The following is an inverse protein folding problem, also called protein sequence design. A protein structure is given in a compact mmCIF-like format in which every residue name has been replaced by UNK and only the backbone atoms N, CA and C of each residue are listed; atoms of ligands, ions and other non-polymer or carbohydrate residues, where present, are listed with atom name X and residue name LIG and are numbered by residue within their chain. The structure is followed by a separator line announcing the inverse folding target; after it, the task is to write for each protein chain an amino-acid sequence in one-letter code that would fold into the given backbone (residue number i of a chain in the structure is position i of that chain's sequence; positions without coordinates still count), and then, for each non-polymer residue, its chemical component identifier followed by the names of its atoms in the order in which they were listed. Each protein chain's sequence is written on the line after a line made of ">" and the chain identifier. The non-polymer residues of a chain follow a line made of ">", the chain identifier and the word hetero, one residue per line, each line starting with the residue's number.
data_IF_050880658004
#
_entry.id   IF_050880658004
#
_cell.length_a   1.000
_cell.length_b   1.000
_cell.length_c   1.000
_cell.angle_alpha   90.00
_cell.angle_beta   90.00
_cell.angle_gamma   90.00
#
_symmetry.space_group_name_H-M   'P 1'
#
loop_
_entity.id
_entity.type
_entity.pdbx_description
1 polymer ?
#
# COMPACT_ATOMS: atom_id res chain seq x y z
N UNK A 1 -4.72 25.23 10.96
CA UNK A 1 -5.13 26.05 11.13
C UNK A 1 -4.83 26.55 9.79
N UNK A 2 -6.15 27.11 9.15
CA UNK A 2 -5.64 28.04 7.96
C UNK A 2 -5.41 29.44 8.42
N UNK A 3 -4.34 30.02 7.44
CA UNK A 3 -3.70 31.66 7.68
C UNK A 3 -4.43 32.40 7.01
N UNK A 4 -4.44 33.57 6.86
CA UNK A 4 -4.99 34.52 5.90
C UNK A 4 -4.28 34.50 5.35
N UNK A 5 -5.15 35.03 3.86
CA UNK A 5 -4.07 34.85 2.61
C UNK A 5 -3.39 33.30 2.32
N UNK A 6 -3.43 32.00 2.59
CA UNK A 6 -2.37 30.50 2.39
C UNK A 6 -3.15 30.47 1.43
N UNK A 7 -2.40 30.03 0.48
CA UNK A 7 -2.54 29.80 -0.94
C UNK A 7 -2.02 28.38 -1.03
N UNK A 8 -1.30 27.69 -0.17
CA UNK A 8 -1.46 26.09 -0.02
C UNK A 8 -1.75 25.35 1.06
N UNK A 9 -1.75 24.43 1.40
CA UNK A 9 -2.15 23.03 2.07
C UNK A 9 -1.68 23.96 3.79
N UNK A 10 -1.92 23.39 4.54
CA UNK A 10 -2.07 23.24 6.09
C UNK A 10 -0.59 22.69 6.03
N UNK A 11 0.09 23.02 6.92
CA UNK A 11 1.12 22.12 7.35
C UNK A 11 0.61 20.59 7.74
N UNK A 12 1.27 19.72 7.36
CA UNK A 12 0.80 18.63 7.74
C UNK A 12 1.87 18.40 9.31
N UNK A 13 0.54 17.96 10.08
CA UNK A 13 0.63 17.47 11.90
C UNK A 13 0.79 16.16 12.01
N UNK A 14 0.26 15.17 11.19
CA UNK A 14 0.12 13.43 11.18
C UNK A 14 1.15 12.72 10.39
N UNK A 15 1.66 11.56 10.81
CA UNK A 15 2.39 10.74 9.70
C UNK A 15 1.98 11.08 8.44
N UNK A 16 0.71 10.24 8.29
CA UNK A 16 0.13 10.50 7.13
C UNK A 16 -0.17 11.88 6.24
N UNK A 17 -0.46 13.00 6.98
CA UNK A 17 -0.05 14.11 6.62
C UNK A 17 1.10 14.73 5.73
N UNK A 18 2.27 14.63 6.26
CA UNK A 18 3.46 14.64 5.49
C UNK A 18 3.58 14.04 4.56
N UNK A 19 3.61 12.85 4.37
CA UNK A 19 3.27 11.87 3.03
C UNK A 19 2.42 12.15 1.69
N UNK A 20 1.46 12.83 2.16
CA UNK A 20 -0.19 13.22 1.71
C UNK A 20 0.43 15.02 1.10
N UNK A 21 1.27 15.57 1.90
CA UNK A 21 2.12 16.79 1.04
C UNK A 21 3.08 16.93 0.62
N UNK A 22 3.55 15.54 0.59
CA UNK A 22 4.96 15.45 -0.22
C UNK A 22 4.54 14.67 -1.51
N UNK A 23 3.16 14.66 -1.59
CA UNK A 23 2.65 13.64 -2.93
C UNK A 23 1.77 15.04 -3.44
N UNK A 24 1.27 16.07 -2.89
CA UNK A 24 0.54 17.35 -3.69
C UNK A 24 2.36 18.00 -4.20
N UNK A 25 2.95 18.52 -3.57
CA UNK A 25 4.27 19.13 -3.93
C UNK A 25 5.11 18.70 -4.88
N UNK A 26 5.11 16.94 -5.39
CA UNK A 26 5.35 16.23 -6.68
C UNK A 26 4.44 16.52 -7.60
N UNK A 27 3.20 16.35 -7.25
CA UNK A 27 1.87 16.35 -8.06
C UNK A 27 2.04 17.99 -8.75
N UNK A 28 2.00 19.05 -8.03
CA UNK A 28 2.18 20.30 -8.61
C UNK A 28 3.26 20.62 -9.13
N UNK A 29 4.35 20.31 -8.89
CA UNK A 29 5.19 20.37 -9.84
C UNK A 29 5.19 19.75 -11.12
N UNK A 30 4.71 18.59 -11.41
CA UNK A 30 4.31 17.95 -12.69
C UNK A 30 3.62 18.88 -13.83
N UNK A 31 2.35 19.40 -12.58
CA UNK A 31 1.26 19.80 -13.34
C UNK A 31 1.96 21.55 -14.06
N UNK A 32 2.17 21.99 -12.67
CA UNK A 32 3.06 23.65 -13.38
C UNK A 32 4.04 23.05 -14.59
N UNK A 33 5.26 22.25 -14.72
CA UNK A 33 5.60 21.95 -15.58
C UNK A 33 4.87 21.77 -16.77
N UNK A 34 3.88 20.97 -16.99
CA UNK A 34 2.93 20.42 -18.51
C UNK A 34 2.52 21.80 -18.69
N UNK A 35 1.85 22.31 -18.09
CA UNK A 35 1.23 23.61 -17.92
C UNK A 35 1.66 24.93 -18.48
N UNK A 36 3.30 24.73 -18.19
CA UNK A 36 4.48 25.78 -18.85
C UNK A 36 4.63 25.77 -19.99
N UNK A 37 4.78 24.67 -20.40
CA UNK A 37 5.25 23.75 -21.75
C UNK A 37 3.98 23.69 -22.80
N UNK A 38 3.13 23.65 -22.47
CA UNK A 38 1.71 24.28 -23.39
C UNK A 38 1.26 25.97 -23.13
N UNK A 39 1.35 26.43 -22.05
CA UNK A 39 1.23 27.90 -22.33
C UNK A 39 2.23 28.41 -23.37
N UNK A 40 3.82 27.76 -23.16
CA UNK A 40 4.53 28.52 -23.92
C UNK A 40 4.67 28.04 -25.31
N UNK A 41 4.18 26.89 -25.98
CA UNK A 41 3.63 26.15 -27.24
C UNK A 41 2.37 27.37 -28.28
N UNK A 42 1.39 27.82 -26.89
CA UNK A 42 0.86 28.35 -27.27
C UNK A 42 1.01 30.16 -27.77
N UNK A 43 2.17 30.45 -26.52
CA UNK A 43 2.60 31.70 -26.62
C UNK A 43 3.08 32.07 -28.23
N UNK A 44 3.71 31.17 -28.49
CA UNK A 44 4.58 30.47 -29.68
C UNK A 44 3.71 30.39 -30.84
N UNK A 45 2.84 30.41 -30.95
CA UNK A 45 1.72 29.64 -32.10
C UNK A 45 1.34 31.63 -32.17
N UNK A 46 0.94 32.04 -31.03
CA UNK A 46 0.22 33.72 -31.10
C UNK A 46 1.03 34.10 -31.51
N UNK A 47 2.32 34.13 -31.33
CA UNK A 47 3.53 35.09 -31.92
C UNK A 47 3.98 34.98 -33.14
N UNK A 48 3.36 34.06 -34.30
CA UNK A 48 3.69 33.58 -35.19
C UNK A 48 3.09 34.12 -36.18
N UNK A 49 3.20 35.38 -37.48
CA UNK A 49 3.19 35.84 -38.18
C UNK A 49 2.71 35.05 -39.43
N UNK A 50 3.18 34.08 -39.90
CA UNK A 50 2.96 32.91 -41.01
C UNK A 50 1.43 32.51 -40.15
N UNK A 51 0.45 32.54 -41.61
CA UNK A 51 -0.06 31.32 -41.23
C UNK A 51 -0.42 30.24 -41.69
N UNK A 52 -0.59 28.88 -41.11
CA UNK A 52 -0.81 27.71 -41.80
C UNK A 52 -2.11 27.92 -43.01
N UNK A 53 -1.39 27.03 -44.02
CA UNK A 53 -2.78 27.06 -45.27
C UNK A 53 -3.09 25.78 -45.65
N UNK A 54 -2.52 24.32 -45.24
CA UNK A 54 -2.31 23.38 -45.63
C UNK A 54 -2.27 22.70 -44.10
N UNK A 55 -2.92 21.26 -43.88
CA UNK A 55 -2.91 20.69 -43.00
C UNK A 55 -1.73 19.43 -43.23
N UNK A 56 -0.91 19.32 -42.31
CA UNK A 56 0.43 18.43 -42.26
C UNK A 56 -0.04 17.26 -41.45
N UNK A 57 -0.20 16.09 -41.74
CA UNK A 57 -0.54 14.71 -40.97
C UNK A 57 1.20 14.68 -40.61
N UNK A 58 1.11 14.26 -38.97
CA UNK A 58 2.54 13.44 -38.84
C UNK A 58 2.07 12.46 -37.46
N UNK A 59 1.83 11.33 -38.07
CA UNK A 59 1.76 10.03 -37.15
C UNK A 59 2.94 9.80 -36.16
N UNK A 60 3.62 10.37 -36.71
CA UNK A 60 5.12 10.62 -35.16
C UNK A 60 5.02 11.27 -33.92
N UNK A 61 4.52 12.21 -34.36
CA UNK A 61 3.99 13.64 -33.81
C UNK A 61 2.89 12.70 -32.49
N UNK A 62 1.63 12.62 -33.21
CA UNK A 62 0.50 11.46 -32.72
C UNK A 62 1.25 10.63 -31.81
N UNK A 63 2.15 10.06 -32.03
CA UNK A 63 2.72 8.83 -30.99
C UNK A 63 3.09 9.60 -30.10
N UNK A 64 3.94 10.64 -30.74
CA UNK A 64 4.67 11.08 -29.29
C UNK A 64 4.04 11.57 -28.34
N UNK A 65 2.74 12.62 -28.41
CA UNK A 65 1.91 13.26 -27.70
C UNK A 65 1.36 11.99 -26.95
N UNK A 66 0.78 11.13 -27.37
CA UNK A 66 0.23 9.75 -26.74
C UNK A 66 1.31 9.42 -25.34
N UNK A 67 2.03 8.36 -25.75
CA UNK A 67 2.65 8.04 -25.14
C UNK A 67 3.52 9.00 -24.03
N UNK A 68 3.83 10.32 -23.98
CA UNK A 68 3.95 11.50 -22.90
C UNK A 68 3.25 11.44 -22.06
N UNK A 69 2.12 12.09 -22.35
CA UNK A 69 1.06 11.88 -21.04
C UNK A 69 0.57 10.90 -20.27
N UNK A 70 1.08 9.28 -21.15
CA UNK A 70 0.53 8.46 -20.33
C UNK A 70 1.85 8.04 -19.37
N UNK A 71 3.07 8.36 -19.81
CA UNK A 71 4.59 8.52 -19.12
C UNK A 71 4.09 9.13 -17.65
N UNK A 72 3.81 10.70 -17.75
CA UNK A 72 2.97 11.78 -16.67
C UNK A 72 1.99 10.83 -15.73
N UNK A 73 0.91 10.05 -16.41
CA UNK A 73 0.32 9.48 -15.42
C UNK A 73 0.88 8.04 -14.52
N UNK A 74 1.75 7.21 -15.26
CA UNK A 74 2.49 6.21 -14.62
C UNK A 74 3.07 7.40 -13.32
N UNK A 75 4.03 8.16 -13.69
CA UNK A 75 4.98 8.25 -12.56
C UNK A 75 4.00 9.50 -11.41
N UNK A 76 2.62 10.03 -12.01
CA UNK A 76 1.96 10.34 -10.58
C UNK A 76 1.01 9.13 -10.14
N UNK A 77 0.52 8.02 -10.62
CA UNK A 77 -0.13 7.31 -10.36
C UNK A 77 0.46 6.18 -9.28
N UNK A 78 1.92 5.92 -9.31
CA UNK A 78 2.61 4.61 -8.49
C UNK A 78 2.80 5.62 -6.99
N UNK A 79 3.27 6.44 -6.78
CA UNK A 79 3.18 7.46 -5.29
C UNK A 79 2.02 6.94 -4.92
N UNK A 80 0.61 7.64 -5.67
CA UNK A 80 -0.47 7.80 -5.30
C UNK A 80 -0.78 6.71 -4.67
N UNK A 81 -0.73 5.48 -5.58
CA UNK A 81 -1.06 3.85 -4.80
C UNK A 81 -0.75 3.60 -3.93
N UNK A 82 0.90 3.97 -3.95
CA UNK A 82 1.74 3.90 -2.38
C UNK A 82 1.00 4.21 -1.67
N UNK A 83 0.90 5.83 -1.33
CA UNK A 83 0.08 6.13 -0.11
C UNK A 83 -1.33 5.94 -0.07
N UNK A 84 -2.00 5.40 -0.56
CA UNK A 84 -3.39 4.65 -0.44
C UNK A 84 -3.32 3.53 0.13
N UNK A 85 -2.21 2.57 0.25
CA UNK A 85 -2.17 1.03 0.47
C UNK A 85 -1.35 1.53 2.06
N UNK A 86 -0.55 3.05 2.08
CA UNK A 86 0.10 3.06 3.79
C UNK A 86 -1.56 3.62 4.44
N UNK A 87 -2.33 4.66 3.58
CA UNK A 87 -3.78 5.10 3.96
C UNK A 87 -4.39 3.82 4.90
N UNK A 88 -4.20 2.85 4.14
CA UNK A 88 -5.54 1.55 4.24
C UNK A 88 -4.65 0.70 5.37
N UNK A 89 -3.65 0.54 5.86
CA UNK A 89 -2.70 -0.20 6.87
C UNK A 89 -3.18 0.32 8.26
N UNK A 90 -4.10 -0.14 8.94
CA UNK A 90 -4.22 -0.06 10.40
C UNK A 90 -3.23 -0.73 11.30
N UNK A 91 -2.16 -0.01 11.56
CA UNK A 91 -0.60 -0.87 12.30
C UNK A 91 -1.98 -0.82 13.80
N UNK A 92 -1.77 -1.74 14.48
CA UNK A 92 -1.86 -2.29 16.53
C UNK A 92 -2.07 -1.04 16.93
N UNK A 93 -3.74 -0.65 16.79
CA UNK A 93 -3.58 0.74 17.87
C UNK A 93 -3.82 0.49 19.13
N UNK A 94 -3.04 1.27 19.62
CA UNK A 94 -3.21 2.00 21.30
C UNK A 94 -4.49 1.99 22.12
N UNK A 95 -5.12 2.97 21.51
CA UNK A 95 -6.31 3.56 21.91
C UNK A 95 -7.31 4.10 20.74
N UNK A 96 -8.79 3.97 21.20
CA UNK A 96 -9.99 3.66 19.66
C UNK A 96 -10.51 5.32 20.16
N UNK A 97 -10.69 6.03 19.74
CA UNK A 97 -12.09 7.45 19.76
C UNK A 97 -12.74 6.78 18.94
N UNK A 98 -13.89 7.06 19.17
CA UNK A 98 -15.13 6.60 18.36
C UNK A 98 -15.94 8.17 18.08
N UNK A 99 -15.97 9.01 16.99
CA UNK A 99 -16.92 10.16 16.77
C UNK A 99 -17.85 10.14 16.28
N UNK A 100 -19.08 10.68 16.83
CA UNK A 100 -20.25 10.12 15.91
C UNK A 100 -20.89 11.48 16.02
N UNK A 101 -21.26 12.19 14.56
CA UNK A 101 -21.47 13.46 13.78
C UNK A 101 -23.35 13.54 14.21
N UNK A 102 -23.79 14.36 14.65
CA UNK A 102 -25.48 15.00 15.22
C UNK A 102 -25.37 16.32 14.55
N UNK A 103 -27.03 16.88 14.18
CA UNK A 103 -27.37 18.10 13.10
C UNK A 103 -27.46 19.04 14.89
N UNK A 104 -26.19 20.21 15.50
CA UNK A 104 -25.20 20.77 14.70
C UNK A 104 -23.56 20.36 15.65
N UNK A 105 -23.54 19.14 16.17
CA UNK A 105 -22.34 18.62 16.90
C UNK A 105 -21.54 17.98 16.09
N UNK A 106 -20.78 17.91 17.33
CA UNK A 106 -20.12 15.90 17.47
C UNK A 106 -19.87 15.96 18.81
N UNK A 107 -20.21 14.20 18.89
CA UNK A 107 -20.09 13.65 20.41
C UNK A 107 -18.80 12.62 20.01
N UNK A 108 -17.93 12.76 21.18
CA UNK A 108 -16.50 11.95 21.13
C UNK A 108 -16.86 10.90 22.37
N UNK A 109 -16.57 9.72 21.81
CA UNK A 109 -16.81 8.45 22.84
C UNK A 109 -15.12 7.83 22.61
N UNK A 110 -14.80 7.68 24.40
CA UNK A 110 -13.40 6.56 24.77
C UNK A 110 -14.16 5.46 25.71
N UNK A 111 -14.06 4.39 24.93
CA UNK A 111 -14.19 3.08 25.72
C UNK A 111 -13.20 1.69 25.65
N UNK A 112 -11.89 2.76 25.42
CA UNK A 112 -10.61 1.26 25.88
C UNK A 112 -10.84 0.76 27.20
N UNK A 113 -11.15 1.02 28.00
CA UNK A 113 -11.01 1.09 30.16
C UNK A 113 -12.26 0.45 30.35
N UNK A 114 -12.12 -1.21 30.89
CA UNK A 114 -12.76 -1.64 31.93
C UNK A 114 -13.94 -1.57 31.60
N UNK A 115 -14.93 -1.29 30.52
CA UNK A 115 -16.15 -1.70 30.12
C UNK A 115 -16.63 -0.46 30.72
N UNK A 116 -16.19 0.37 30.72
CA UNK A 116 -17.08 2.49 31.14
C UNK A 116 -16.45 2.89 29.73
N UNK A 117 -17.35 4.32 29.48
CA UNK A 117 -17.29 4.04 28.40
C UNK A 117 -17.62 6.01 28.85
N UNK A 118 -16.54 6.86 28.41
CA UNK A 118 -16.53 8.27 28.76
C UNK A 118 -16.89 9.42 27.66
N UNK A 119 -17.62 9.75 27.88
CA UNK A 119 -18.33 10.77 26.40
C UNK A 119 -18.57 11.99 26.65
N UNK A 120 -18.73 12.69 25.83
CA UNK A 120 -19.02 14.11 26.09
C UNK A 120 -19.62 14.63 24.69
N UNK A 121 -20.34 16.14 24.65
CA UNK A 121 -20.86 16.77 23.26
C UNK A 121 -19.73 17.83 23.37
N UNK A 122 -19.19 18.32 21.54
CA UNK A 122 -18.71 19.24 21.23
C UNK A 122 -19.77 20.15 20.57
N UNK A 123 -19.80 21.68 20.78
CA UNK A 123 -20.32 22.81 20.58
C UNK A 123 -20.18 23.27 19.86
N UNK A 124 -20.10 24.67 19.34
CA UNK A 124 -19.43 25.41 18.69
C UNK A 124 -19.60 26.67 19.73
N UNK A 125 -18.82 27.01 20.02
CA UNK A 125 -18.59 28.29 21.29
C UNK A 125 -19.48 29.66 20.50
N UNK A 126 -20.56 30.08 21.13
CA UNK A 126 -21.31 31.22 20.54
C UNK A 126 -20.11 32.56 20.49
N UNK A 127 -19.88 33.45 19.41
CA UNK A 127 -19.17 34.48 19.57
C UNK A 127 -19.36 35.67 20.58
N UNK A 128 -20.37 35.57 21.36
CA UNK A 128 -20.95 36.17 22.52
C UNK A 128 -19.70 35.48 23.51
N UNK A 129 -19.62 34.56 24.15
CA UNK A 129 -19.10 33.88 24.86
C UNK A 129 -17.64 33.39 24.66
N UNK A 130 -17.16 34.10 23.47
CA UNK A 130 -15.79 33.55 23.04
C UNK A 130 -14.43 34.77 24.22
N UNK A 131 -13.91 34.06 25.00
CA UNK A 131 -12.61 35.37 25.64
C UNK A 131 -11.52 34.95 25.24
N UNK A 132 -11.87 34.30 23.61
CA UNK A 132 -10.21 34.62 22.66
C UNK A 132 -10.76 33.24 21.97
N UNK A 133 -10.04 32.94 21.10
CA UNK A 133 -9.90 31.94 19.52
C UNK A 133 -10.07 32.65 18.69
N UNK A 134 -11.00 31.01 17.49
CA UNK A 134 -11.01 31.45 16.93
C UNK A 134 -12.86 31.05 16.15
N UNK A 135 -13.47 32.43 15.69
CA UNK A 135 -14.86 32.65 15.17
C UNK A 135 -14.96 31.14 14.01
N UNK A 136 -16.19 30.57 14.60
CA UNK A 136 -16.78 29.29 13.79
C UNK A 136 -15.34 28.18 14.11
N UNK A 137 -14.51 27.92 14.60
CA UNK A 137 -13.11 26.97 15.26
C UNK A 137 -13.78 26.35 16.26
N UNK A 138 -13.66 27.61 17.62
CA UNK A 138 -13.71 27.18 18.84
C UNK A 138 -14.74 26.34 19.45
N UNK A 139 -14.62 25.46 20.08
CA UNK A 139 -15.35 24.32 20.71
C UNK A 139 -15.83 24.69 22.32
N UNK A 140 -16.58 24.15 22.98
CA UNK A 140 -16.65 23.83 24.19
C UNK A 140 -15.94 22.84 25.02
N UNK A 141 -16.13 21.37 23.95
CA UNK A 141 -15.04 20.45 24.42
C UNK A 141 -14.06 19.86 23.35
N UNK A 142 -12.78 20.29 23.43
CA UNK A 142 -11.77 19.54 22.74
C UNK A 142 -12.00 18.12 22.53
N UNK A 143 -11.50 17.52 21.64
CA UNK A 143 -11.54 15.63 21.32
C UNK A 143 -9.65 15.94 22.01
N UNK A 144 -9.36 15.34 22.90
CA UNK A 144 -7.78 15.20 23.43
C UNK A 144 -7.64 13.79 22.62
N UNK A 145 -6.32 13.90 22.09
CA UNK A 145 -5.82 12.75 21.74
C UNK A 145 -3.81 13.18 22.16
N UNK A 146 -3.66 11.93 22.43
CA UNK A 146 -1.85 12.03 22.57
C UNK A 146 -1.54 11.86 21.26
N UNK A 147 -0.36 12.58 21.43
CA UNK A 147 0.88 12.73 20.56
C UNK A 147 1.67 12.15 20.36
N UNK A 148 2.27 11.43 18.76
CA UNK A 148 3.28 10.09 19.22
C UNK A 148 2.76 9.07 19.29
N UNK A 149 1.69 8.27 19.28
CA UNK A 149 0.46 7.63 19.65
C UNK A 149 0.13 7.37 18.59
N UNK A 150 0.18 6.08 18.25
CA UNK A 150 -0.65 5.44 17.24
C UNK A 150 -2.50 5.53 17.93
N UNK A 151 -3.58 5.68 17.45
CA UNK A 151 -4.87 5.80 17.77
C UNK A 151 -5.85 5.27 16.61
N UNK A 152 -6.74 4.87 17.14
CA UNK A 152 -7.92 4.23 16.16
C UNK A 152 -9.26 5.45 15.80
N UNK A 153 -9.50 6.02 15.26
CA UNK A 153 -10.53 6.70 14.53
C UNK A 153 -11.65 5.91 14.28
N UNK A 154 -13.00 6.05 14.71
CA UNK A 154 -13.97 5.30 14.31
C UNK A 154 -15.22 6.47 14.59
N UNK A 155 -15.19 6.69 13.15
CA UNK A 155 -16.65 7.63 12.46
C UNK A 155 -17.75 7.38 11.94
N UNK A 156 -18.97 7.91 12.58
CA UNK A 156 -20.34 7.69 12.17
C UNK A 156 -21.20 8.53 12.38
N UNK A 157 -22.31 8.23 12.42
CA UNK A 157 -23.32 9.40 12.61
C UNK A 157 -24.36 8.66 12.73
N UNK A 158 -25.19 9.78 13.88
CA UNK A 158 -26.80 9.14 14.37
C UNK A 158 -27.83 9.69 13.37
N UNK A 159 -28.00 10.47 12.67
CA UNK A 159 -29.00 10.99 11.56
C UNK A 159 -28.78 11.53 10.32
N UNK A 160 -28.05 12.08 9.75
CA UNK A 160 -27.44 12.35 8.33
C UNK A 160 -26.33 12.17 8.23
N UNK A 161 -25.23 12.19 7.08
CA UNK A 161 -24.08 12.07 6.75
C UNK A 161 -23.72 13.35 6.84
N UNK A 162 -22.64 13.23 7.95
CA UNK A 162 -21.06 14.11 8.47
C UNK A 162 -19.88 13.79 7.61
N UNK A 163 -19.14 14.61 7.73
CA UNK A 163 -17.98 14.55 7.54
C UNK A 163 -16.72 15.11 8.07
N UNK A 164 -15.95 14.13 9.22
CA UNK A 164 -15.58 14.61 9.86
C UNK A 164 -13.97 14.85 9.79
N UNK A 165 -13.54 16.29 9.24
CA UNK A 165 -11.93 16.36 8.43
C UNK A 165 -11.06 17.16 9.49
N UNK A 166 -9.84 17.22 9.27
CA UNK A 166 -8.98 17.67 9.86
C UNK A 166 -7.94 17.82 8.62
N UNK A 167 -7.80 19.44 8.08
CA UNK A 167 -7.14 19.07 7.18
C UNK A 167 -5.48 19.47 7.37
N UNK A 168 -4.77 20.13 8.44
CA UNK A 168 -3.28 19.87 8.85
C UNK A 168 -2.87 18.19 8.75
N UNK A 169 -4.11 17.26 9.50
CA UNK A 169 -3.89 16.11 9.60
C UNK A 169 -3.96 15.44 8.14
N UNK A 170 -4.26 15.70 7.68
CA UNK A 170 -4.71 15.05 5.97
C UNK A 170 -5.71 14.05 5.95
N UNK A 171 -7.06 14.27 7.56
CA UNK A 171 -7.78 13.52 7.81
C UNK A 171 -9.06 13.97 7.25
N UNK A 172 -9.56 13.04 6.37
CA UNK A 172 -11.07 13.45 5.84
C UNK A 172 -11.97 12.08 5.86
N UNK A 173 -12.91 12.15 7.16
CA UNK A 173 -13.58 10.27 6.67
C UNK A 173 -15.51 10.83 6.83
N UNK A 174 -16.21 9.94 6.45
CA UNK A 174 -17.24 10.77 6.11
C UNK A 174 -18.17 9.76 7.06
N UNK A 175 -19.14 10.33 8.12
CA UNK A 175 -19.97 9.39 9.53
C UNK A 175 -21.22 9.47 8.54
N UNK A 176 -21.26 7.97 8.24
CA UNK A 176 -22.65 7.85 7.77
C UNK A 176 -23.18 6.68 8.82
N UNK A 177 -24.55 7.20 8.66
CA UNK A 177 -25.64 6.53 9.70
C UNK A 177 -25.60 5.23 9.03
N UNK A 178 -25.64 4.25 10.12
CA UNK A 178 -25.34 2.46 10.49
C UNK A 178 -24.44 2.00 9.77
N UNK A 179 -23.08 2.71 9.76
CA UNK A 179 -21.88 2.33 9.15
C UNK A 179 -20.63 3.02 10.13
N UNK A 180 -19.95 2.45 10.30
CA UNK A 180 -18.63 3.01 11.02
C UNK A 180 -17.45 2.68 10.51
N UNK A 181 -17.04 3.97 10.04
CA UNK A 181 -15.59 4.09 9.14
C UNK A 181 -14.37 4.00 10.00
N UNK A 182 -13.38 3.68 10.28
CA UNK A 182 -12.44 3.42 10.83
C UNK A 182 -11.28 4.50 10.06
N UNK A 183 -10.61 4.94 10.97
CA UNK A 183 -9.21 5.72 10.26
C UNK A 183 -7.97 5.37 11.74
N UNK A 184 -6.72 5.41 10.70
CA UNK A 184 -5.64 5.85 11.91
C UNK A 184 -5.30 7.02 12.06
N UNK A 185 -4.82 7.07 13.57
CA UNK A 185 -4.53 8.92 13.84
C UNK A 185 -3.48 8.69 14.37
N UNK A 186 -2.32 9.68 14.16
CA UNK A 186 -0.70 9.28 14.53
C UNK A 186 -0.44 11.29 14.79
N UNK A 187 -0.53 11.87 15.49
CA UNK A 187 -0.18 13.42 15.19
C UNK A 187 1.22 13.34 15.56
N UNK A 188 2.58 14.32 15.33
CA UNK A 188 3.76 14.27 15.08
C UNK A 188 4.11 15.20 16.14
N UNK A 189 3.28 16.30 16.48
CA UNK A 189 3.53 17.16 17.81
C UNK A 189 2.33 17.64 18.71
N UNK A 190 2.44 17.89 19.77
CA UNK A 190 1.55 18.39 20.73
C UNK A 190 0.91 19.82 20.38
N UNK A 191 -0.40 20.20 19.87
CA UNK A 191 -1.11 21.88 19.68
C UNK A 191 -2.29 21.25 19.41
N UNK A 192 -3.42 22.29 19.20
CA UNK A 192 -4.68 22.41 18.42
C UNK A 192 -4.83 22.45 17.46
N UNK A 193 -5.34 21.39 16.67
CA UNK A 193 -6.02 21.23 15.01
C UNK A 193 -7.14 21.49 14.91
N UNK A 194 -7.37 22.41 14.45
CA UNK A 194 -9.13 22.72 13.94
C UNK A 194 -9.32 21.95 12.46
N UNK A 195 -10.83 22.34 12.71
CA UNK A 195 -11.42 21.05 11.00
C UNK A 195 -13.00 21.40 11.30
N UNK A 196 -13.84 20.87 9.88
CA UNK A 196 -14.87 21.61 9.83
C UNK A 196 -15.92 19.97 9.17
N UNK A 197 -17.12 19.67 9.59
CA UNK A 197 -18.15 19.45 8.57
C UNK A 197 -17.69 19.22 7.16
N UNK A 198 -17.39 18.11 6.18
CA UNK A 198 -16.98 18.54 5.01
C UNK A 198 -17.82 17.70 4.23
N UNK A 199 -19.26 17.75 4.65
CA UNK A 199 -20.30 16.75 4.31
C UNK A 199 -21.66 17.41 4.84
N UNK A 200 -21.95 18.06 3.44
CA UNK A 200 -23.31 18.80 3.80
C UNK A 200 -24.44 18.18 4.60
N UNK A 201 -24.66 18.68 5.83
CA UNK A 201 -25.58 18.30 6.48
C UNK A 201 -27.10 19.10 7.04
N UNK A 202 -27.33 19.84 6.68
CA UNK A 202 -28.39 21.06 7.32
C UNK A 202 -28.06 22.70 7.26
N UNK A 203 -29.00 23.50 7.60
CA UNK A 203 -28.88 24.47 7.59
C UNK A 203 -28.11 24.84 8.73
N UNK A 204 -26.86 24.42 10.03
CA UNK A 204 -25.91 24.68 10.37
C UNK A 204 -25.09 23.77 10.18
N UNK A 205 -24.64 23.73 9.19
CA UNK A 205 -23.99 23.06 8.45
C UNK A 205 -22.19 23.75 8.28
N UNK A 206 -22.51 24.82 8.58
CA UNK A 206 -20.84 25.46 8.90
C UNK A 206 -20.63 25.27 9.82
N UNK A 207 -21.76 25.54 11.19
CA UNK A 207 -21.38 25.82 12.21
C UNK A 207 -21.31 24.64 13.49
N UNK A 208 -20.72 23.30 12.98
CA UNK A 208 -20.28 22.22 14.08
C UNK A 208 -18.35 21.58 13.64
N UNK A 209 -17.85 22.99 14.06
CA UNK A 209 -16.42 22.87 13.88
C UNK A 209 -15.64 21.34 15.23
N UNK A 210 -14.46 20.96 14.50
CA UNK A 210 -13.97 19.72 14.98
C UNK A 210 -13.11 20.43 15.45
N UNK A 211 -12.52 20.26 16.94
CA UNK A 211 -11.14 20.86 17.79
C UNK A 211 -10.52 19.90 18.17
N UNK A 212 -9.19 19.12 18.01
CA UNK A 212 -8.66 18.15 17.85
C UNK A 212 -7.53 18.69 18.87
N UNK A 213 -7.08 18.22 20.44
CA UNK A 213 -6.14 19.05 21.12
C UNK A 213 -5.08 17.38 21.03
N UNK A 214 -3.84 17.44 20.62
CA UNK A 214 -2.88 16.54 20.46
C UNK A 214 -2.36 17.08 22.08
N UNK A 215 -1.87 16.00 23.17
CA UNK A 215 -1.34 16.42 24.45
C UNK A 215 -0.50 15.50 24.50
N UNK A 216 0.71 15.55 25.11
CA UNK A 216 1.68 14.38 25.71
C UNK A 216 1.03 13.36 26.05
N UNK A 217 1.69 11.91 25.58
CA UNK A 217 1.08 10.68 26.16
C UNK A 217 0.47 10.47 27.85
N UNK A 218 1.48 10.98 28.43
CA UNK A 218 1.23 11.23 30.17
C UNK A 218 0.09 12.00 30.58
N UNK A 219 -0.18 13.12 29.70
CA UNK A 219 -1.19 14.38 30.39
C UNK A 219 -2.55 13.05 29.20
N UNK A 220 -2.49 12.86 27.83
CA UNK A 220 -3.54 12.08 27.49
C UNK A 220 -4.31 10.96 28.53
N UNK A 221 -3.03 10.11 28.99
CA UNK A 221 -3.36 9.09 30.07
C UNK A 221 -3.89 9.16 31.37
N UNK A 222 -3.42 10.33 31.97
CA UNK A 222 -3.75 10.70 32.99
C UNK A 222 -5.48 11.30 33.23
N UNK A 223 -5.90 12.40 32.22
CA UNK A 223 -6.77 12.78 31.89
C UNK A 223 -7.65 11.56 31.26
N UNK A 224 -7.25 10.39 30.88
CA UNK A 224 -8.98 9.62 30.15
C UNK A 224 -8.61 8.63 31.49
N UNK A 225 -7.77 8.67 32.38
CA UNK A 225 -8.15 7.65 33.80
C UNK A 225 -8.72 8.54 34.45
N UNK A 226 -8.81 9.56 34.76
CA UNK A 226 -9.31 9.92 35.68
C UNK A 226 -10.95 10.45 35.62
N UNK A 227 -10.78 10.42 34.01
CA UNK A 227 -12.52 10.05 33.37
C UNK A 227 -13.14 9.23 33.51
N UNK A 228 -12.44 8.20 33.11
CA UNK A 228 -12.92 7.28 33.58
C UNK A 228 -13.22 6.57 35.39
N UNK A 229 -12.46 7.27 35.94
CA UNK A 229 -12.91 6.57 37.26
C UNK A 229 -14.12 7.17 37.91
N UNK A 230 -14.40 8.88 37.02
CA UNK A 230 -15.79 9.53 37.48
C UNK A 230 -17.25 8.59 37.24
N UNK A 231 -16.87 8.47 36.15
CA UNK A 231 -17.80 7.94 35.14
C UNK A 231 -17.32 6.06 36.11
N UNK A 232 -16.72 5.19 36.00
CA UNK A 232 -16.84 4.18 37.35
C UNK A 232 -17.83 4.38 38.67
N UNK A 233 -17.22 5.46 39.36
CA UNK A 233 -17.92 5.85 40.89
C UNK A 233 -19.64 6.40 40.21
N UNK A 234 -19.81 6.81 39.51
CA UNK A 234 -21.03 6.76 39.01
C UNK A 234 -22.21 5.48 38.75
N UNK A 235 -21.19 4.89 38.10
CA UNK A 235 -21.55 3.26 37.88
C UNK A 235 -22.21 2.20 38.91
N UNK A 236 -20.79 2.16 40.00
CA UNK A 236 -20.72 1.66 41.42
C UNK A 236 -21.80 2.29 42.26
N UNK A 237 -21.82 3.79 42.02
CA UNK A 237 -23.31 3.83 42.98
C UNK A 237 -24.60 3.17 42.49
N UNK A 238 -24.76 2.87 41.29
CA UNK A 238 -25.90 2.54 40.38
C UNK A 238 -25.95 1.08 40.48
N UNK A 239 -24.94 -0.13 40.30
CA UNK A 239 -25.34 -1.17 39.92
C UNK A 239 -24.46 -2.59 40.84
N UNK A 240 -24.85 -2.87 41.55
CA UNK A 240 -24.25 -4.27 42.31
C UNK A 240 -23.76 -5.46 40.79
N UNK A 241 -22.47 -5.58 41.51
CA UNK A 241 -21.77 -6.99 40.63
C UNK A 241 -22.82 -8.19 40.44
N UNK A 242 -22.88 -8.68 39.22
CA UNK A 242 -23.33 -10.17 39.20
C UNK A 242 -22.50 -10.33 37.68
N UNK A 243 -21.06 -11.14 37.58
CA UNK A 243 -20.40 -11.98 37.29
C UNK A 243 -21.09 -13.71 37.06
N UNK A 244 -21.27 -13.96 36.23
CA UNK A 244 -22.42 -14.89 36.11
C UNK A 244 -21.06 -16.29 35.35
N UNK A 245 -20.91 -17.35 36.59
CA UNK A 245 -20.07 -18.59 36.13
C UNK A 245 -20.32 -19.10 34.79
N UNK A 246 -21.22 -18.65 34.17
CA UNK A 246 -21.45 -19.23 32.70
C UNK A 246 -20.21 -18.41 31.70
N UNK A 247 -19.79 -17.79 31.83
CA UNK A 247 -19.34 -16.98 30.87
C UNK A 247 -17.61 -17.39 30.92
N UNK A 248 -17.41 -17.51 32.23
CA UNK A 248 -16.09 -18.22 32.02
C UNK A 248 -15.96 -19.57 32.09
N UNK A 249 -17.25 -20.37 31.62
CA UNK A 249 -17.23 -21.81 31.20
C UNK A 249 -16.73 -21.95 29.77
N UNK A 250 -17.55 -20.69 29.19
CA UNK A 250 -17.91 -20.52 27.34
C UNK A 250 -16.92 -20.10 27.11
N UNK A 251 -15.83 -19.14 27.36
CA UNK A 251 -14.77 -18.49 26.89
C UNK A 251 -13.66 -19.86 27.47
N UNK A 252 -13.19 -20.93 28.36
CA UNK A 252 -12.38 -21.41 27.96
C UNK A 252 -12.73 -22.92 27.26
N UNK A 253 -13.84 -23.15 26.62
CA UNK A 253 -14.35 -24.17 26.14
C UNK A 253 -13.84 -23.97 24.23
N UNK A 254 -14.28 -22.60 24.64
CA UNK A 254 -13.70 -21.96 23.03
C UNK A 254 -12.56 -21.62 22.46
N UNK A 255 -11.33 -21.57 23.70
CA UNK A 255 -9.74 -21.31 23.61
C UNK A 255 -9.44 -23.10 23.03
N UNK A 256 -9.81 -24.15 24.24
CA UNK A 256 -9.61 -25.31 24.00
C UNK A 256 -9.63 -26.00 22.55
N UNK A 257 -10.95 -25.54 21.93
CA UNK A 257 -11.49 -25.99 20.62
C UNK A 257 -10.54 -25.72 19.28
N UNK A 258 -10.16 -24.37 19.14
CA UNK A 258 -9.14 -23.45 18.36
C UNK A 258 -7.84 -23.94 18.84
N UNK A 259 -7.42 -24.33 19.49
CA UNK A 259 -5.85 -25.42 20.32
C UNK A 259 -6.11 -26.40 19.52
N UNK A 260 -6.75 -27.47 19.35
CA UNK A 260 -7.29 -28.88 18.69
C UNK A 260 -7.05 -28.58 16.96
N UNK A 261 -7.79 -27.43 16.73
CA UNK A 261 -7.74 -27.25 15.04
C UNK A 261 -6.35 -26.76 14.51
N UNK A 262 -5.84 -26.28 15.43
CA UNK A 262 -4.30 -25.90 14.87
C UNK A 262 -3.67 -27.20 14.85
N UNK A 263 -3.19 -27.57 15.70
CA UNK A 263 -2.45 -29.13 15.59
C UNK A 263 -2.89 -30.31 14.27
N UNK A 264 -4.28 -30.48 14.57
CA UNK A 264 -5.02 -30.93 13.05
C UNK A 264 -4.45 -30.78 11.81
N UNK A 265 -4.43 -29.29 11.22
CA UNK A 265 -4.41 -28.74 10.31
C UNK A 265 -2.77 -28.77 9.83
N UNK A 266 -1.70 -28.68 10.90
CA UNK A 266 -0.18 -29.05 11.13
C UNK A 266 0.39 -30.29 10.11
N UNK A 267 -0.70 -30.84 10.88
CA UNK A 267 -0.35 -32.38 10.98
C UNK A 267 -0.58 -32.87 9.38
N UNK A 268 -1.37 -32.59 9.32
CA UNK A 268 -2.20 -32.35 7.64
C UNK A 268 -1.19 -31.97 6.38
N UNK A 269 -0.71 -30.87 6.53
CA UNK A 269 0.17 -30.37 5.20
C UNK A 269 1.74 -30.81 5.66
N UNK A 270 2.16 -31.28 6.67
CA UNK A 270 3.07 -32.19 6.85
C UNK A 270 3.42 -33.29 5.69
N UNK A 271 1.95 -34.21 5.80
CA UNK A 271 1.85 -34.90 5.25
C UNK A 271 1.88 -35.05 3.44
N UNK A 272 1.38 -34.25 3.61
CA UNK A 272 1.45 -33.91 1.91
C UNK A 272 2.61 -33.04 1.05
N UNK A 273 3.38 -32.93 1.86
CA UNK A 273 4.59 -32.27 0.88
C UNK A 273 5.74 -33.51 1.37
N UNK A 274 5.65 -34.02 2.27
CA UNK A 274 6.61 -36.15 2.54
C UNK A 274 6.02 -36.46 1.38
N UNK A 275 5.12 -36.69 0.36
CA UNK A 275 4.12 -37.57 -0.74
C UNK A 275 4.65 -37.07 -1.77
N UNK A 276 4.26 -35.47 -2.04
CA UNK A 276 4.45 -34.99 -3.68
C UNK A 276 6.05 -34.98 -3.84
N UNK A 277 7.27 -34.48 -3.09
CA UNK A 277 8.14 -34.38 -3.18
C UNK A 277 9.00 -35.87 -3.35
N UNK A 278 8.33 -36.95 -2.47
CA UNK A 278 9.69 -37.93 -2.71
C UNK A 278 9.33 -39.29 -3.55
N UNK A 279 7.63 -38.82 -4.49
CA UNK A 279 7.24 -39.80 -5.07
C UNK A 279 6.91 -39.65 -6.61
N UNK A 280 6.40 -38.37 -6.47
CA UNK A 280 5.74 -37.81 -8.12
C UNK A 280 6.73 -37.64 -8.67
N UNK A 281 7.33 -36.10 -8.22
CA UNK A 281 8.87 -35.48 -9.20
C UNK A 281 9.69 -37.06 -9.37
N UNK A 282 9.82 -37.48 -9.10
CA UNK A 282 11.29 -38.27 -9.33
C UNK A 282 10.76 -39.80 -10.72
N UNK A 283 9.44 -40.07 -10.23
CA UNK A 283 8.52 -40.86 -11.29
C UNK A 283 8.36 -40.24 -12.53
N UNK A 284 8.02 -38.59 -12.90
CA UNK A 284 7.81 -37.92 -13.91
C UNK A 284 8.95 -37.74 -14.37
N UNK A 285 10.09 -37.59 -13.99
CA UNK A 285 11.33 -37.25 -14.80
C UNK A 285 11.84 -38.54 -15.91
N UNK A 286 11.71 -40.21 -15.06
CA UNK A 286 11.90 -41.26 -15.66
C UNK A 286 11.29 -41.31 -16.70
N UNK A 287 9.99 -41.30 -16.42
CA UNK A 287 9.17 -42.09 -17.56
C UNK A 287 9.13 -41.35 -19.11
N UNK A 288 9.09 -39.64 -19.42
CA UNK A 288 9.72 -39.16 -20.22
C UNK A 288 10.83 -39.01 -21.00
N UNK A 289 11.93 -39.31 -20.22
CA UNK A 289 13.12 -39.14 -20.99
C UNK A 289 13.76 -40.54 -21.69
N UNK A 290 12.58 -41.69 -21.16
CA UNK A 290 12.80 -42.75 -22.34
C UNK A 290 11.82 -43.06 -23.27
N UNK A 291 11.25 -42.25 -23.55
CA UNK A 291 10.31 -42.01 -24.68
C UNK A 291 11.15 -41.70 -25.87
N UNK A 292 11.30 -40.30 -25.67
CA UNK A 292 12.26 -39.63 -26.51
C UNK A 292 13.79 -40.45 -27.25
N UNK A 293 14.28 -41.35 -26.51
CA UNK A 293 15.51 -42.00 -27.06
C UNK A 293 14.85 -43.37 -27.85
N UNK A 294 13.74 -44.04 -27.58
CA UNK A 294 13.39 -45.13 -28.59
C UNK A 294 12.76 -44.52 -29.87
N UNK A 295 12.26 -43.11 -30.13
CA UNK A 295 11.66 -42.80 -31.36
C UNK A 295 12.37 -42.53 -32.55
N UNK A 296 14.22 -42.22 -32.13
CA UNK A 296 15.60 -41.71 -32.80
C UNK A 296 16.30 -43.30 -33.72
N UNK A 297 15.96 -44.30 -32.57
CA UNK A 297 16.46 -45.32 -33.21
C UNK A 297 15.70 -45.78 -34.10
N UNK A 298 14.31 -45.46 -34.63
CA UNK A 298 13.36 -46.23 -35.28
C UNK A 298 13.48 -45.60 -36.91
N UNK A 299 13.64 -44.08 -36.49
CA UNK A 299 14.12 -43.48 -37.70
C UNK A 299 15.11 -43.81 -38.61
N UNK A 300 16.43 -43.87 -37.99
CA UNK A 300 17.74 -44.06 -38.69
C UNK A 300 17.27 -45.95 -38.92
N UNK A 301 16.88 -46.82 -38.69
CA UNK A 301 16.76 -47.96 -39.17
C UNK A 301 16.04 -48.18 -40.65
N UNK A 302 15.21 -46.99 -40.75
CA UNK A 302 14.46 -47.19 -42.32
C UNK A 302 15.21 -46.63 -43.29
N UNK A 303 16.22 -45.84 -42.89
CA UNK A 303 17.31 -44.91 -44.08
C UNK A 303 18.66 -46.23 -44.17
N UNK A 304 18.58 -46.99 -43.76
CA UNK A 304 19.84 -47.77 -43.53
C UNK A 304 19.07 -49.21 -44.55
N UNK A 305 17.44 -49.35 -44.59
CA UNK A 305 17.20 -50.44 -45.12
C UNK A 305 16.92 -49.72 -47.17
N UNK A 306 17.09 -48.61 -47.15
CA UNK A 306 16.39 -47.88 -48.66
C UNK A 306 18.01 -48.25 -49.28
N UNK A 307 18.95 -48.02 -48.19
CA UNK A 307 20.37 -47.86 -48.79
C UNK A 307 20.80 -49.55 -49.63
N UNK A 308 20.79 -50.50 -48.81
CA UNK A 308 20.67 -51.64 -48.59
C UNK A 308 19.85 -52.64 -49.92
N UNK A 309 18.65 -52.07 -50.69
CA UNK A 309 18.59 -52.61 -51.78
C UNK A 309 19.01 -51.76 -53.05
N UNK A 310 19.78 -50.69 -52.88
CA UNK A 310 20.27 -49.89 -54.18
C UNK A 310 21.86 -51.14 -54.18
N UNK A 311 21.98 -51.67 -52.99
CA UNK A 311 23.94 -51.86 -53.34
C UNK A 311 23.42 -53.42 -54.07
N UNK A 312 22.37 -53.56 -53.81
CA UNK A 312 22.06 -55.00 -54.77
C UNK A 312 22.06 -55.31 -56.31
N UNK A 313 21.72 -53.60 -56.94
CA UNK A 313 21.71 -53.38 -58.40
C UNK A 313 23.11 -53.40 -58.83
N UNK A 314 23.89 -52.29 -57.58
CA UNK A 314 25.25 -51.86 -58.36
C UNK A 314 26.05 -51.70 -57.38
N UNK A 315 26.68 -52.65 -57.33
CA UNK A 315 27.86 -53.11 -55.99
C UNK A 315 28.77 -51.77 -56.45
N UNK A 316 29.54 -51.91 -56.88
CA UNK A 316 31.12 -50.95 -56.81
C UNK A 316 30.60 -49.65 -56.90
N UNK A 317 29.46 -48.96 -57.66
CA UNK A 317 28.95 -48.17 -57.52
C UNK A 317 28.35 -47.29 -56.45
N UNK A 318 27.76 -48.73 -55.55
CA UNK A 318 27.32 -47.82 -54.76
C UNK A 318 28.06 -47.73 -53.33
N UNK A 319 29.26 -48.87 -53.48
CA UNK A 319 30.49 -49.17 -52.54
C UNK A 319 30.70 -47.67 -52.39
N UNK A 320 30.86 -47.11 -53.86
CA UNK A 320 32.32 -45.71 -54.19
C UNK A 320 31.26 -45.01 -53.35
N UNK A 321 29.82 -44.85 -53.39
CA UNK A 321 28.94 -43.53 -53.44
C UNK A 321 29.06 -43.98 -51.45
N UNK A 322 29.04 -44.93 -50.94
CA UNK A 322 28.94 -44.91 -49.37
C UNK A 322 30.29 -44.52 -48.70
N UNK A 323 31.24 -44.62 -49.25
CA UNK A 323 33.07 -44.21 -48.92
C UNK A 323 32.78 -43.04 -49.05
N UNK A 324 32.94 -42.37 -50.05
CA UNK A 324 32.63 -40.53 -50.43
C UNK A 324 31.33 -40.01 -49.99
N UNK A 325 30.34 -41.07 -49.69
CA UNK A 325 29.32 -40.34 -48.95
C UNK A 325 29.70 -39.94 -47.16
N UNK A 326 30.08 -41.26 -46.79
CA UNK A 326 30.43 -41.57 -45.67
C UNK A 326 32.67 -40.49 -45.19
N UNK A 327 32.98 -40.49 -46.07
CA UNK A 327 34.22 -39.75 -46.09
C UNK A 327 33.92 -38.29 -46.17
N UNK A 328 33.07 -37.93 -47.20
CA UNK A 328 32.28 -36.51 -47.46
C UNK A 328 31.50 -35.79 -46.22
N UNK A 329 30.56 -36.87 -45.25
CA UNK A 329 29.98 -36.44 -44.37
C UNK A 329 30.99 -36.39 -43.24
N UNK A 330 32.22 -37.17 -42.85
CA UNK A 330 33.07 -36.87 -42.29
C UNK A 330 33.38 -35.65 -41.79
N UNK A 331 34.40 -35.44 -43.11
CA UNK A 331 35.01 -34.57 -42.99
C UNK A 331 34.24 -32.98 -43.33
N UNK A 332 33.28 -32.67 -43.88
CA UNK A 332 31.87 -32.04 -44.15
C UNK A 332 31.43 -31.86 -42.70
N UNK A 333 31.16 -32.71 -42.24
CA UNK A 333 31.07 -32.80 -40.92
C UNK A 333 31.83 -32.38 -39.76
N UNK A 334 33.39 -32.76 -39.47
CA UNK A 334 34.20 -32.26 -38.95
C UNK A 334 34.46 -31.07 -39.25
N UNK A 335 35.04 -30.42 -40.44
CA UNK A 335 34.76 -29.09 -40.61
C UNK A 335 33.66 -27.78 -39.84
N UNK A 336 32.55 -28.32 -40.38
CA UNK A 336 31.14 -27.57 -40.15
C UNK A 336 31.25 -28.04 -38.96
N UNK A 337 30.79 -28.68 -38.56
CA UNK A 337 30.93 -29.42 -36.16
C UNK A 337 31.82 -28.61 -35.61
N UNK A 338 33.03 -28.26 -35.87
CA UNK A 338 34.31 -27.68 -35.17
C UNK A 338 34.01 -26.22 -35.25
N UNK A 339 33.59 -25.70 -36.63
CA UNK A 339 33.92 -24.29 -36.62
C UNK A 339 32.66 -23.34 -36.71
N UNK A 340 31.61 -24.28 -37.38
CA UNK A 340 30.45 -23.71 -37.43
C UNK A 340 29.53 -22.98 -35.74
N UNK A 341 29.68 -24.36 -34.93
CA UNK A 341 28.71 -23.78 -34.01
C UNK A 341 29.94 -22.98 -32.81
N UNK A 342 31.23 -22.93 -33.13
CA UNK A 342 32.07 -22.26 -32.54
C UNK A 342 31.97 -20.71 -32.63
N UNK A 343 31.66 -20.41 -34.17
CA UNK A 343 31.54 -18.54 -34.30
C UNK A 343 30.55 -18.64 -34.26
N UNK A 344 28.77 -19.17 -34.64
CA UNK A 344 27.44 -19.01 -34.48
C UNK A 344 27.40 -18.63 -32.88
N UNK A 345 27.72 -19.85 -32.03
CA UNK A 345 27.97 -19.35 -30.53
C UNK A 345 28.38 -18.43 -29.85
N UNK A 346 29.23 -17.83 -30.16
CA UNK A 346 30.11 -16.84 -29.94
C UNK A 346 29.65 -15.44 -30.29
N UNK A 347 28.81 -15.70 -31.71
CA UNK A 347 28.24 -14.22 -32.04
C UNK A 347 26.87 -14.33 -31.40
N UNK A 348 25.92 -15.42 -31.39
CA UNK A 348 24.42 -15.38 -30.69
C UNK A 348 25.12 -15.18 -29.04
N UNK A 349 26.13 -15.83 -28.48
CA UNK A 349 26.51 -15.80 -26.42
C UNK A 349 26.71 -13.91 -26.80
N UNK A 350 27.20 -13.41 -27.53
CA UNK A 350 27.67 -12.08 -27.84
C UNK A 350 26.33 -10.87 -27.68
N UNK A 351 25.56 -11.76 -28.58
CA UNK A 351 24.40 -11.02 -29.20
C UNK A 351 23.03 -11.12 -28.11
N UNK A 352 23.31 -12.47 -27.38
CA UNK A 352 22.27 -12.55 -26.21
C UNK A 352 22.98 -11.76 -25.12
N UNK A 353 23.94 -11.97 -24.50
CA UNK A 353 24.87 -11.17 -23.78
C UNK A 353 24.24 -9.74 -23.58
N UNK A 354 24.83 -9.45 -24.98
CA UNK A 354 24.18 -7.47 -25.26
C UNK A 354 22.85 -7.39 -25.07
N UNK A 355 22.27 -8.27 -25.46
CA UNK A 355 20.32 -8.11 -25.44
C UNK A 355 20.05 -7.99 -24.15
N UNK A 356 20.53 -9.42 -23.26
CA UNK A 356 20.35 -9.54 -21.78
C UNK A 356 20.71 -8.42 -20.90
N UNK A 357 21.96 -8.12 -21.42
CA UNK A 357 22.47 -6.54 -20.60
C UNK A 357 21.59 -5.46 -20.80
N UNK A 358 21.52 -5.56 -22.01
CA UNK A 358 20.58 -4.15 -22.07
C UNK A 358 19.09 -4.44 -21.58
N UNK A 359 18.82 -4.99 -21.58
CA UNK A 359 17.41 -5.65 -21.19
C UNK A 359 17.36 -5.23 -19.73
N UNK A 360 18.63 -6.12 -19.26
CA UNK A 360 18.84 -5.91 -17.47
C UNK A 360 19.14 -4.57 -17.14
N UNK A 361 20.15 -3.78 -17.94
CA UNK A 361 20.36 -2.32 -17.75
C UNK A 361 18.69 -1.46 -17.79
N UNK A 362 17.61 -1.43 -18.89
CA UNK A 362 17.21 -1.08 -19.19
C UNK A 362 15.46 -1.72 -18.18
N UNK A 363 15.27 -2.73 -17.74
CA UNK A 363 14.58 -2.70 -16.39
C UNK A 363 15.48 -2.52 -15.41
N UNK A 364 16.64 -2.21 -14.66
CA UNK A 364 17.31 -1.63 -13.53
C UNK A 364 17.10 -0.55 -13.53
N UNK A 365 17.43 0.73 -14.76
CA UNK A 365 16.86 2.00 -14.63
C UNK A 365 15.27 2.35 -14.48
N UNK A 366 14.63 1.47 -15.17
CA UNK A 366 13.10 1.45 -15.24
C UNK A 366 12.68 1.04 -13.55
N UNK A 367 13.46 -0.22 -13.01
CA UNK A 367 12.55 -0.48 -11.49
C UNK A 367 13.47 0.65 -10.20
N UNK A 368 14.83 1.28 -10.96
CA UNK A 368 15.36 2.18 -9.69
C UNK A 368 14.39 2.86 -9.60
N UNK A 369 14.05 4.26 -11.12
CA UNK A 369 13.47 4.99 -10.62
C UNK A 369 11.77 4.62 -10.59
N UNK A 370 11.36 3.40 -10.96
CA UNK A 370 9.98 2.97 -9.48
C UNK A 370 10.37 2.84 -8.38
N UNK A 371 11.39 2.32 -8.11
CA UNK A 371 11.97 2.10 -6.65
C UNK A 371 12.09 3.50 -5.39
N UNK A 372 12.65 4.82 -6.91
CA UNK A 372 12.27 5.69 -6.18
C UNK A 372 11.09 6.99 -6.29
N UNK A 373 10.36 6.69 -6.89
CA UNK A 373 8.86 6.70 -7.01
C UNK A 373 7.90 6.43 -6.22
N UNK A 374 8.70 4.90 -5.07
CA UNK A 374 8.17 4.15 -4.38
C UNK A 374 8.83 4.35 -2.93
N UNK A 375 9.88 5.38 -3.10
CA UNK A 375 10.80 5.67 -2.01
C UNK A 375 9.73 6.37 -1.13
N UNK A 376 9.42 6.70 0.26
CA UNK A 376 8.79 7.76 1.36
C UNK A 376 8.92 9.26 0.58
N UNK A 377 8.73 10.22 0.80
CA UNK A 377 9.11 11.82 0.57
C UNK A 377 9.60 12.39 1.39
N UNK A 378 9.88 11.22 2.98
CA UNK A 378 10.24 11.85 3.68
C UNK A 378 11.75 11.29 3.80
N UNK A 379 13.10 11.26 4.63
CA UNK A 379 14.30 10.96 5.37
C UNK A 379 13.95 9.60 6.07
N UNK A 380 15.01 8.86 5.55
CA UNK A 380 15.31 7.49 6.68
C UNK A 380 15.50 8.13 7.94
N UNK A 381 16.17 8.62 8.39
CA UNK A 381 16.32 9.43 9.98
C UNK A 381 14.96 9.89 10.37
N UNK A 382 13.83 10.83 10.04
CA UNK A 382 12.92 11.06 9.88
C UNK A 382 11.85 9.89 10.66
N UNK A 383 11.83 9.61 9.23
CA UNK A 383 11.08 7.98 10.03
C UNK A 383 11.62 7.31 10.94
N UNK A 384 12.56 6.76 11.37
CA UNK A 384 13.30 6.08 12.65
C UNK A 384 13.16 6.85 13.99
N UNK A 385 13.70 8.07 13.78
CA UNK A 385 12.75 8.92 14.78
C UNK A 385 11.61 8.66 15.08
N UNK A 386 10.79 9.18 14.18
CA UNK A 386 9.06 9.28 14.50
C UNK A 386 8.98 7.43 14.99
N UNK A 387 9.27 6.37 14.77
CA UNK A 387 9.23 5.28 15.37
C UNK A 387 9.64 4.90 16.09
N UNK A 388 10.86 5.21 16.77
CA UNK A 388 11.52 5.37 17.98
C UNK A 388 10.72 5.64 18.98
N UNK A 389 10.13 7.38 18.93
CA UNK A 389 9.16 7.89 19.66
C UNK A 389 7.98 7.19 20.08
N UNK A 390 7.06 6.87 18.94
CA UNK A 390 6.42 6.17 18.88
C UNK A 390 6.25 5.21 19.86
N UNK A 391 7.20 3.94 20.26
CA UNK A 391 7.45 3.22 20.49
C UNK A 391 7.66 3.70 21.92
N UNK A 392 8.77 4.15 22.34
CA UNK A 392 8.73 5.19 23.50
C UNK A 392 7.56 5.64 24.25
N UNK A 393 6.47 5.92 23.47
CA UNK A 393 5.24 6.40 23.64
C UNK A 393 4.39 5.33 24.45
N UNK A 394 4.17 4.46 23.24
CA UNK A 394 3.54 2.93 23.21
C UNK A 394 3.65 2.61 25.08
N UNK A 395 5.01 2.39 25.34
CA UNK A 395 5.64 1.64 26.09
C UNK A 395 5.41 2.65 27.56
N UNK A 396 5.30 3.61 27.46
CA UNK A 396 4.52 4.70 28.68
C UNK A 396 3.10 4.41 28.83
N UNK A 397 2.21 4.88 27.80
CA UNK A 397 0.98 4.66 27.49
C UNK A 397 0.45 3.27 28.31
N UNK A 398 1.42 2.00 28.03
CA UNK A 398 0.82 0.77 28.58
C UNK A 398 1.37 0.42 29.99
N UNK A 399 2.83 0.99 30.36
CA UNK A 399 2.75 1.26 32.13
C UNK A 399 2.16 2.23 32.47
N UNK A 400 1.58 3.59 31.97
CA UNK A 400 0.72 4.24 33.52
C UNK A 400 -0.51 3.28 33.23
N UNK A 401 -0.91 2.99 32.30
CA UNK A 401 -2.46 1.87 32.30
C UNK A 401 -2.20 0.87 33.21
N UNK A 402 -1.09 -0.16 33.31
CA UNK A 402 -0.53 -1.34 33.53
C UNK A 402 -0.73 -1.15 35.16
N UNK A 403 0.19 0.49 35.83
CA UNK A 403 0.58 0.19 36.84
C UNK A 403 -0.40 1.13 37.86
N UNK A 404 -1.81 1.70 36.96
CA UNK A 404 -3.27 2.39 37.54
C UNK A 404 -4.10 0.83 37.49
N UNK A 405 -3.54 -0.19 36.90
CA UNK A 405 -4.44 -1.55 37.37
C UNK A 405 -3.82 -2.55 37.51
N UNK A 406 -2.92 -2.31 38.07
CA UNK A 406 -2.09 -2.91 39.46
C UNK A 406 -2.56 -3.15 40.50
N UNK A 407 -3.32 -1.98 41.01
CA UNK A 407 -3.57 -2.40 42.56
C UNK A 407 -5.45 -1.57 42.63
N UNK A 408 -5.96 -2.52 41.55
CA UNK A 408 -7.34 -2.29 41.35
C UNK A 408 -7.89 -3.34 40.59
#
# INVERSE_FOLDING_TARGET
>A
MSFWSQMGLQEGTSVLGVEVQGLYDYSMFLITMIFSFVSCIMVKILMKKFSGRVYLESQWLEIMWSILPVGFLVALGLPSIKLLYLMDEISLPEATIKTVGHQWYWSYEYSDSRGSSYSFDSYLVPDALMEGGYRLLEVDHRCVVPSLLCMRGLVTSDDVIHSWAIPSSSIKVDGVPGRINQISLCFLRTGVFYGQCSELCGVNHSFMPICVESVSTEVYTNWIIENHNLVLQEMANKGGNSWTWWGVLVAVAKAVGNGVYWVVSMYGMFLFYLFYYSFYIPGKFVVLGGLEITQWFVESAFAFIKWSLWFSNSPVEASIYAILYLAGNLWGAIVFTVTSPVKASFWLVKGIFKGVMGLCALSYYTFEAIAHSLTSFTEDSFREFVMQEVNLNTKKFVWIITDRYKNG
#
